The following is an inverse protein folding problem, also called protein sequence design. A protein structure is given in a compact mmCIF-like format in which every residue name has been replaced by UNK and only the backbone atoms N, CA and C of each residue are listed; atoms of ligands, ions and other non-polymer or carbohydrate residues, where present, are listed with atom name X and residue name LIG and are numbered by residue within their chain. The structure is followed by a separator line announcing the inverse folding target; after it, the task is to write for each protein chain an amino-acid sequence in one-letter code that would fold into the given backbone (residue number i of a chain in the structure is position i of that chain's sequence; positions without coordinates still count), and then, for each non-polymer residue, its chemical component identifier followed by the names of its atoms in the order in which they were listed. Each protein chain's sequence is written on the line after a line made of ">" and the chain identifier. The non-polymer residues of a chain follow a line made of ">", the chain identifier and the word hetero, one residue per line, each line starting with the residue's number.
data_IF_602911808804
#
_entry.id   IF_602911808804
#
_cell.length_a   1.000
_cell.length_b   1.000
_cell.length_c   1.000
_cell.angle_alpha   90.00
_cell.angle_beta   90.00
_cell.angle_gamma   90.00
#
_symmetry.space_group_name_H-M   'P 1'
#
loop_
_entity.id
_entity.type
_entity.pdbx_description
1 polymer ?
#
# COMPACT_ATOMS: atom_id res chain seq x y z
N UNK A 1 12.09 16.51 33.57
CA UNK A 1 11.57 16.15 32.46
C UNK A 1 11.80 14.93 32.30
N UNK A 2 11.52 13.46 31.32
CA UNK A 2 11.89 12.01 31.62
C UNK A 2 13.11 12.46 30.35
N UNK A 3 13.83 11.63 30.82
CA UNK A 3 15.20 11.48 30.18
C UNK A 3 15.13 10.91 28.58
N UNK A 4 15.02 11.45 27.88
CA UNK A 4 14.56 10.66 26.46
C UNK A 4 16.48 10.83 25.68
N UNK A 5 17.23 9.92 26.78
CA UNK A 5 18.30 9.47 25.96
C UNK A 5 18.28 9.06 24.19
N UNK A 6 18.73 9.47 23.34
CA UNK A 6 18.23 8.75 22.06
C UNK A 6 18.41 7.22 21.89
N UNK A 7 18.03 7.05 21.58
CA UNK A 7 17.50 5.43 21.09
C UNK A 7 19.10 4.85 20.50
N UNK A 8 20.22 3.85 21.01
CA UNK A 8 21.32 3.51 20.67
C UNK A 8 21.38 3.50 19.33
N UNK A 9 20.00 2.50 18.83
CA UNK A 9 20.41 2.65 16.99
C UNK A 9 19.57 3.37 16.13
N UNK A 10 18.95 4.25 16.85
CA UNK A 10 18.51 5.30 15.85
C UNK A 10 19.72 6.14 14.82
N UNK A 11 20.01 6.73 14.11
CA UNK A 11 20.92 7.33 12.88
C UNK A 11 20.83 9.17 13.88
N UNK A 12 21.91 9.57 13.40
CA UNK A 12 22.22 10.78 13.76
C UNK A 12 21.84 12.16 12.66
N UNK A 13 21.70 11.46 11.47
CA UNK A 13 21.45 11.70 10.27
C UNK A 13 19.88 11.87 9.07
N UNK A 14 18.76 11.86 10.82
CA UNK A 14 17.56 11.96 10.38
C UNK A 14 17.19 13.01 9.54
N UNK A 15 18.07 13.87 9.51
CA UNK A 15 17.51 15.05 8.22
C UNK A 15 17.86 14.40 6.89
N UNK A 16 19.06 14.01 6.86
CA UNK A 16 19.09 13.43 5.22
C UNK A 16 18.36 12.54 4.82
N UNK A 17 18.47 11.34 5.64
CA UNK A 17 17.36 10.15 5.47
C UNK A 17 15.65 10.62 4.78
N UNK A 18 15.50 11.85 5.95
CA UNK A 18 14.31 12.10 5.31
C UNK A 18 14.01 12.96 4.10
N UNK A 19 14.98 13.74 3.69
CA UNK A 19 15.33 14.10 2.62
C UNK A 19 15.54 13.27 1.49
N UNK A 20 16.44 11.85 1.46
CA UNK A 20 16.19 11.38 0.98
C UNK A 20 15.17 10.17 0.30
N UNK A 21 14.29 10.11 1.39
CA UNK A 21 12.53 9.28 1.09
C UNK A 21 11.94 10.57 0.78
N UNK A 22 11.86 11.56 1.30
CA UNK A 22 10.73 12.49 0.12
C UNK A 22 11.58 12.66 -1.14
N UNK A 23 12.84 12.82 -1.32
CA UNK A 23 12.86 12.91 -2.61
C UNK A 23 12.54 11.34 -3.41
N UNK A 24 12.64 10.34 -3.30
CA UNK A 24 12.67 9.25 -3.79
C UNK A 24 10.56 9.15 -3.77
N UNK A 25 10.09 9.77 -3.14
CA UNK A 25 8.42 9.81 -3.08
C UNK A 25 8.34 10.99 -4.31
N UNK A 26 8.85 12.16 -4.66
CA UNK A 26 8.67 12.99 -5.62
C UNK A 26 9.07 12.75 -6.61
N UNK A 27 10.08 11.88 -6.72
CA UNK A 27 10.59 11.19 -7.85
C UNK A 27 9.64 10.25 -9.09
N UNK A 28 9.04 9.95 -7.94
CA UNK A 28 7.84 8.75 -8.52
C UNK A 28 6.56 9.76 -8.52
N UNK A 29 6.11 10.24 -7.85
CA UNK A 29 4.96 11.54 -7.89
C UNK A 29 5.06 12.03 -9.67
N UNK A 30 6.07 12.66 -9.71
CA UNK A 30 6.38 13.37 -10.81
C UNK A 30 6.46 11.93 -12.41
N UNK A 31 7.13 11.09 -11.90
CA UNK A 31 7.39 10.27 -13.19
C UNK A 31 5.76 9.50 -13.42
N UNK A 32 4.84 9.39 -12.11
CA UNK A 32 3.65 8.45 -12.20
C UNK A 32 2.49 9.41 -11.97
N UNK A 33 2.27 10.84 -12.73
CA UNK A 33 1.34 11.93 -12.67
C UNK A 33 0.31 11.63 -13.51
N UNK A 34 0.90 11.14 -14.85
CA UNK A 34 -0.03 10.50 -16.11
C UNK A 34 -0.62 9.38 -15.58
N UNK A 35 -0.17 8.09 -15.11
CA UNK A 35 -0.85 6.68 -14.32
C UNK A 35 -1.83 7.09 -13.56
N UNK A 36 -1.22 8.25 -12.23
CA UNK A 36 -2.04 7.62 -11.48
C UNK A 36 -3.33 8.76 -11.92
N UNK A 37 -3.50 9.76 -12.75
CA UNK A 37 -4.81 10.18 -13.21
C UNK A 37 -5.28 9.30 -14.04
N UNK A 38 -4.41 8.41 -15.38
CA UNK A 38 -5.61 7.48 -15.53
C UNK A 38 -6.24 6.45 -14.63
N UNK A 39 -5.69 6.42 -14.20
CA UNK A 39 -6.15 5.57 -12.67
C UNK A 39 -7.45 6.18 -12.18
N UNK A 40 -7.36 7.17 -11.80
CA UNK A 40 -8.59 8.13 -11.25
C UNK A 40 -9.25 7.90 -12.18
N UNK A 41 -9.88 8.03 -13.10
CA UNK A 41 -10.12 7.86 -14.51
C UNK A 41 -11.02 6.89 -14.53
N UNK A 42 -10.36 6.09 -14.25
CA UNK A 42 -10.95 3.99 -14.53
C UNK A 42 -12.07 4.00 -13.17
N UNK A 43 -11.53 4.71 -11.74
CA UNK A 43 -12.12 4.73 -10.80
C UNK A 43 -13.32 5.59 -11.33
N UNK A 44 -13.49 6.34 -11.67
CA UNK A 44 -14.35 6.98 -12.09
C UNK A 44 -15.52 6.76 -12.69
N UNK A 45 -15.03 6.28 -13.87
CA UNK A 45 -16.04 5.47 -15.06
C UNK A 45 -16.76 4.28 -14.15
N UNK A 46 -15.81 3.78 -13.36
CA UNK A 46 -16.46 2.27 -12.64
C UNK A 46 -17.40 2.72 -11.78
N UNK A 47 -16.90 3.95 -10.94
CA UNK A 47 -18.07 4.69 -9.95
C UNK A 47 -19.62 4.87 -10.71
N UNK A 48 -19.03 5.53 -11.99
CA UNK A 48 -20.15 6.47 -12.94
C UNK A 48 -20.24 7.91 -12.48
N UNK A 49 -19.27 8.32 -11.74
CA UNK A 49 -19.08 9.79 -11.27
C UNK A 49 -18.26 10.43 -12.47
N UNK A 50 -18.55 11.90 -12.52
CA UNK A 50 -17.87 12.67 -13.26
C UNK A 50 -18.14 13.27 -14.68
N UNK A 51 -19.59 12.59 -15.15
CA UNK A 51 -19.30 12.79 -16.76
C UNK A 51 -18.86 14.01 -17.14
N UNK A 52 -19.11 14.67 -16.31
CA UNK A 52 -18.64 16.60 -17.22
C UNK A 52 -17.54 16.35 -17.35
N UNK A 53 -16.31 15.69 -16.46
CA UNK A 53 -14.79 15.65 -16.89
C UNK A 53 -14.11 14.83 -18.28
N UNK A 54 -15.01 13.84 -18.90
CA UNK A 54 -14.87 13.28 -19.43
C UNK A 54 -15.13 14.18 -21.28
N UNK A 55 -15.34 15.98 -21.17
CA UNK A 55 -15.40 15.94 -22.22
C UNK A 55 -16.63 15.79 -22.89
N UNK A 56 -17.63 14.87 -22.38
CA UNK A 56 -18.92 14.95 -22.78
C UNK A 56 -19.76 16.00 -22.97
N UNK A 57 -19.97 16.76 -23.57
CA UNK A 57 -21.18 18.14 -23.69
C UNK A 57 -22.23 17.56 -22.82
N UNK A 58 -23.23 17.98 -22.42
CA UNK A 58 -24.01 17.79 -21.93
C UNK A 58 -24.94 17.99 -23.02
N UNK A 59 -25.78 17.32 -23.57
CA UNK A 59 -26.38 17.77 -24.38
C UNK A 59 -27.77 18.07 -23.88
N UNK A 60 -28.51 18.77 -24.05
CA UNK A 60 -29.80 19.49 -23.47
C UNK A 60 -30.84 18.24 -24.45
N UNK A 61 -31.68 17.36 -23.40
CA UNK A 61 -32.53 16.54 -23.65
C UNK A 61 -32.08 14.98 -23.78
N UNK A 62 -30.71 14.99 -23.73
CA UNK A 62 -30.45 13.47 -23.50
C UNK A 62 -30.31 12.80 -22.32
N UNK A 63 -30.79 11.77 -21.80
CA UNK A 63 -30.73 10.55 -20.52
C UNK A 63 -29.05 11.04 -20.35
N UNK A 64 -28.77 11.61 -19.24
CA UNK A 64 -27.23 11.62 -18.97
C UNK A 64 -26.92 10.47 -17.97
N UNK A 65 -27.66 9.04 -18.80
CA UNK A 65 -27.41 7.87 -17.62
C UNK A 65 -26.19 7.36 -18.25
N UNK A 66 -25.03 7.21 -17.03
CA UNK A 66 -23.83 6.30 -17.49
C UNK A 66 -23.90 4.42 -17.65
N UNK A 67 -23.69 4.58 -19.16
CA UNK A 67 -23.27 2.91 -19.29
C UNK A 67 -22.42 2.34 -18.00
N UNK A 68 -22.48 1.38 -17.42
CA UNK A 68 -21.82 0.94 -16.61
C UNK A 68 -20.56 -0.24 -17.34
N UNK A 69 -20.26 -0.17 -18.63
CA UNK A 69 -19.63 -1.27 -19.15
C UNK A 69 -18.42 -1.30 -18.35
N UNK A 70 -17.55 -0.88 -17.91
CA UNK A 70 -16.77 -1.06 -17.29
C UNK A 70 -16.78 -1.75 -15.90
N UNK A 71 -17.47 -0.91 -15.49
CA UNK A 71 -18.40 -1.74 -13.60
C UNK A 71 -18.40 -2.89 -13.93
N UNK A 72 -19.17 -3.36 -14.89
CA UNK A 72 -19.89 -4.74 -15.13
C UNK A 72 -18.97 -5.47 -15.95
N UNK A 73 -18.13 -5.48 -16.70
CA UNK A 73 -16.86 -6.08 -17.62
C UNK A 73 -15.53 -6.40 -16.39
N UNK A 74 -15.63 -5.32 -15.42
CA UNK A 74 -14.86 -5.31 -13.86
C UNK A 74 -15.36 -6.40 -13.11
N UNK A 75 -16.01 -6.58 -12.57
CA UNK A 75 -16.98 -7.02 -11.66
C UNK A 75 -17.17 -8.60 -12.08
N UNK A 76 -17.68 -8.72 -13.43
CA UNK A 76 -17.60 -10.72 -14.04
C UNK A 76 -16.45 -11.10 -13.88
N UNK A 77 -14.93 -10.06 -14.29
CA UNK A 77 -13.76 -10.59 -14.18
C UNK A 77 -13.24 -11.05 -13.24
N UNK A 78 -13.85 -10.31 -12.49
CA UNK A 78 -12.79 -9.94 -10.71
C UNK A 78 -13.55 -11.25 -9.87
N UNK A 79 -14.83 -11.24 -10.42
CA UNK A 79 -15.95 -12.57 -9.58
C UNK A 79 -15.26 -14.19 -10.21
N UNK A 80 -14.98 -13.83 -11.20
CA UNK A 80 -14.64 -15.47 -12.18
C UNK A 80 -13.33 -15.60 -11.82
N UNK A 81 -12.25 -14.39 -11.49
CA UNK A 81 -10.85 -14.91 -10.68
C UNK A 81 -10.79 -15.12 -9.38
N UNK A 82 -11.30 -14.42 -8.93
CA UNK A 82 -11.99 -14.28 -7.16
C UNK A 82 -12.43 -16.42 -6.73
N UNK A 83 -13.62 -16.79 -7.81
CA UNK A 83 -13.84 -17.58 -7.89
C UNK A 83 -12.94 -18.35 -7.84
N UNK A 84 -12.17 -18.46 -8.85
CA UNK A 84 -11.34 -19.91 -9.15
C UNK A 84 -10.15 -19.78 -8.27
N UNK A 85 -9.98 -18.77 -6.89
CA UNK A 85 -8.82 -18.33 -6.45
C UNK A 85 -9.37 -18.89 -5.37
N UNK A 86 -10.49 -18.69 -4.91
CA UNK A 86 -11.14 -19.91 -3.39
C UNK A 86 -11.78 -21.35 -3.31
N UNK A 87 -12.25 -21.53 -4.61
CA UNK A 87 -12.89 -22.64 -4.70
C UNK A 87 -12.36 -24.08 -4.49
N UNK A 88 -11.17 -24.12 -4.54
CA UNK A 88 -10.45 -25.12 -3.16
C UNK A 88 -9.81 -24.98 -2.06
N UNK A 89 -10.47 -25.99 -1.11
CA UNK A 89 -10.88 -25.22 0.37
C UNK A 89 -9.96 -26.62 0.92
N UNK A 90 -8.69 -26.68 1.65
CA UNK A 90 -7.89 -25.38 1.23
C UNK A 90 -7.45 -24.74 -0.34
N UNK A 91 -7.17 -23.59 -0.12
CA UNK A 91 -6.97 -23.17 -1.94
C UNK A 91 -5.36 -22.94 -1.84
N UNK A 92 -4.65 -23.72 -0.73
CA UNK A 92 -3.08 -23.95 -0.70
C UNK A 92 -3.05 -25.09 0.09
N UNK A 93 -1.62 -26.30 -0.21
CA UNK A 93 -1.14 -26.65 0.31
C UNK A 93 0.36 -27.01 0.17
N UNK A 94 1.19 -26.94 1.55
CA UNK A 94 2.29 -27.22 1.37
C UNK A 94 2.99 -28.45 1.12
N UNK A 95 3.85 -28.04 0.63
CA UNK A 95 4.78 -29.78 0.10
C UNK A 95 5.91 -29.50 0.21
N UNK A 96 7.12 -30.32 0.54
CA UNK A 96 8.35 -30.79 1.35
C UNK A 96 8.87 -30.61 -0.30
N UNK A 97 10.01 -29.84 -0.24
CA UNK A 97 10.69 -29.51 -1.60
C UNK A 97 11.94 -30.76 -1.13
N UNK A 98 12.34 -31.12 -0.66
CA UNK A 98 13.26 -31.83 -0.20
C UNK A 98 12.73 -33.35 -0.03
N UNK A 99 11.40 -33.78 0.36
CA UNK A 99 11.07 -35.12 0.46
C UNK A 99 11.28 -35.69 1.87
N UNK A 100 11.64 -34.64 2.80
CA UNK A 100 12.21 -34.85 4.06
C UNK A 100 11.45 -34.61 5.36
N UNK A 101 10.33 -33.81 5.05
CA UNK A 101 9.21 -33.78 6.05
C UNK A 101 8.29 -34.39 6.01
N UNK A 102 8.07 -34.87 6.78
CA UNK A 102 6.58 -35.70 7.53
C UNK A 102 5.16 -35.49 6.85
N UNK A 103 4.43 -35.77 6.29
CA UNK A 103 3.31 -35.64 5.76
C UNK A 103 2.44 -35.19 6.49
N UNK A 104 2.49 -35.63 7.90
CA UNK A 104 1.76 -34.64 9.22
C UNK A 104 2.05 -33.23 9.27
N UNK A 105 2.98 -33.36 9.71
CA UNK A 105 3.95 -32.10 10.06
C UNK A 105 3.74 -31.61 8.46
N UNK A 106 3.06 -31.19 7.36
CA UNK A 106 3.02 -30.51 6.35
C UNK A 106 1.16 -30.20 6.61
N UNK A 107 0.71 -31.17 6.74
CA UNK A 107 -0.93 -30.83 7.47
C UNK A 107 -1.00 -30.24 7.78
N UNK A 108 -0.36 -30.37 9.38
CA UNK A 108 -0.22 -29.60 10.63
C UNK A 108 -0.42 -28.08 10.15
N UNK A 109 0.86 -27.47 9.12
CA UNK A 109 1.28 -26.75 9.41
C UNK A 109 0.01 -25.56 8.08
N UNK A 110 -0.23 -26.56 7.12
CA UNK A 110 -1.60 -25.85 6.35
C UNK A 110 -2.85 -26.16 6.92
N UNK A 111 -2.93 -26.69 8.24
CA UNK A 111 -4.24 -25.92 8.49
C UNK A 111 -3.67 -24.81 9.83
N UNK A 112 -2.85 -24.83 10.17
CA UNK A 112 -2.54 -23.44 10.84
C UNK A 112 -2.35 -22.50 10.15
N UNK A 113 -2.05 -22.33 8.64
CA UNK A 113 -2.25 -21.20 7.89
C UNK A 113 -3.37 -20.70 7.40
N UNK A 114 -4.11 -21.51 7.02
CA UNK A 114 -5.95 -21.89 7.49
C UNK A 114 -6.54 -20.95 8.41
N UNK A 115 -6.15 -21.37 9.28
CA UNK A 115 -6.90 -20.63 10.53
C UNK A 115 -6.19 -19.04 10.57
N UNK A 116 -4.99 -18.96 10.23
CA UNK A 116 -4.58 -17.70 10.26
C UNK A 116 -4.90 -16.58 9.08
N UNK A 117 -4.74 -17.58 8.24
CA UNK A 117 -5.57 -16.95 6.64
C UNK A 117 -7.72 -16.36 7.37
N UNK A 118 -8.03 -17.22 7.97
CA UNK A 118 -9.70 -17.09 8.43
C UNK A 118 -9.95 -16.45 9.18
N UNK A 119 -8.73 -16.50 10.40
CA UNK A 119 -8.25 -15.04 11.18
C UNK A 119 -8.43 -13.62 10.83
N UNK A 120 -7.64 -13.40 9.76
CA UNK A 120 -7.25 -11.93 8.79
C UNK A 120 -8.26 -11.63 7.97
N UNK A 121 -9.42 -12.41 7.77
CA UNK A 121 -10.29 -12.80 6.97
C UNK A 121 -9.44 -12.03 5.42
N UNK A 122 -8.43 -13.29 5.30
CA UNK A 122 -7.83 -13.23 3.75
C UNK A 122 -8.72 -12.66 2.88
N UNK A 123 -9.34 -13.82 2.55
CA UNK A 123 -10.45 -13.66 1.61
C UNK A 123 -11.41 -12.68 0.77
N UNK A 124 -11.60 -12.28 1.92
CA UNK A 124 -12.59 -10.38 1.54
C UNK A 124 -11.70 -9.93 1.38
N UNK A 125 -10.29 -9.54 1.70
CA UNK A 125 -9.56 -8.79 1.14
C UNK A 125 -8.67 -9.18 0.11
N UNK A 126 -8.27 -10.28 -0.47
CA UNK A 126 -8.29 -10.67 -1.89
C UNK A 126 -9.23 -10.30 -2.66
N UNK A 127 -10.59 -10.42 -2.60
CA UNK A 127 -11.58 -9.75 -3.70
C UNK A 127 -11.39 -8.54 -4.05
N UNK A 128 -10.95 -7.56 -2.85
CA UNK A 128 -10.50 -6.18 -3.00
C UNK A 128 -8.90 -5.79 -4.03
N UNK A 129 -8.23 -6.68 -4.15
CA UNK A 129 -7.14 -6.84 -4.75
C UNK A 129 -7.19 -7.36 -6.10
N UNK A 130 -8.24 -8.57 -6.19
CA UNK A 130 -8.96 -8.84 -7.54
C UNK A 130 -9.44 -7.87 -8.19
N UNK A 131 -10.07 -6.65 -7.54
CA UNK A 131 -10.96 -5.89 -8.69
C UNK A 131 -9.91 -4.85 -8.53
N UNK A 132 -8.84 -4.36 -8.11
CA UNK A 132 -7.83 -3.39 -8.57
C UNK A 132 -6.84 -3.89 -9.62
N UNK A 133 -6.46 -5.42 -9.84
CA UNK A 133 -6.20 -5.89 -10.96
C UNK A 133 -6.54 -6.28 -12.25
N UNK A 134 -7.96 -6.05 -11.56
CA UNK A 134 -9.03 -6.56 -13.06
C UNK A 134 -8.94 -5.24 -13.65
N UNK A 135 -9.36 -3.62 -12.71
CA UNK A 135 -9.89 -2.32 -13.66
C UNK A 135 -8.73 -1.48 -13.78
N UNK A 136 -7.34 -1.91 -12.64
CA UNK A 136 -6.02 -1.19 -12.88
C UNK A 136 -5.27 -1.82 -13.79
N UNK A 137 -5.31 -3.16 -13.93
CA UNK A 137 -4.23 -3.83 -14.23
C UNK A 137 -3.38 -4.69 -13.86
N UNK A 138 -3.35 -3.92 -12.50
CA UNK A 138 -2.24 -3.93 -11.19
C UNK A 138 -3.19 -3.77 -10.26
N UNK A 139 -2.22 -4.57 -9.15
CA UNK A 139 -2.47 -4.92 -7.67
C UNK A 139 -1.35 -4.94 -6.81
N UNK A 140 -1.92 -4.27 -5.56
CA UNK A 140 -0.55 -3.85 -4.01
C UNK A 140 -1.09 -4.80 -3.36
N UNK A 141 -0.35 -6.10 -2.86
CA UNK A 141 -0.53 -6.48 -1.21
C UNK A 141 0.43 -6.44 -0.37
N UNK A 142 0.53 -5.66 0.53
CA UNK A 142 1.05 -5.66 1.93
C UNK A 142 0.78 -7.02 2.36
N UNK A 143 1.96 -7.90 3.02
CA UNK A 143 1.61 -8.79 3.94
C UNK A 143 2.30 -8.28 5.04
N UNK A 144 2.13 -7.49 6.23
CA UNK A 144 3.29 -7.30 7.71
C UNK A 144 3.05 -8.81 8.13
N UNK A 145 3.44 -9.30 9.03
CA UNK A 145 3.54 -9.94 10.27
C UNK A 145 2.75 -9.03 11.34
N UNK A 146 2.06 -9.95 11.78
CA UNK A 146 0.89 -8.84 12.84
C UNK A 146 0.99 -10.49 14.50
N UNK A 147 0.88 -9.88 15.21
CA UNK A 147 0.41 -10.61 16.53
C UNK A 147 -0.66 -9.90 17.54
N UNK A 148 -1.24 -10.68 18.14
CA UNK A 148 -2.21 -10.33 19.02
C UNK A 148 -2.24 -10.70 20.18
N UNK A 149 -2.30 -9.78 21.68
CA UNK A 149 -2.14 -8.35 21.29
C UNK A 149 -0.94 -7.96 21.00
N UNK A 150 -1.36 -6.78 19.66
CA UNK A 150 -0.26 -5.66 19.85
C UNK A 150 0.60 -5.29 20.34
N UNK A 151 1.95 -5.86 19.85
CA UNK A 151 3.16 -5.38 20.89
C UNK A 151 3.00 -6.36 22.01
N UNK A 152 2.46 -7.27 22.71
CA UNK A 152 2.57 -8.22 23.53
C UNK A 152 4.27 -9.32 23.22
N UNK A 153 4.79 -8.96 24.28
CA UNK A 153 6.12 -10.40 24.19
C UNK A 153 6.10 -11.89 23.99
N UNK A 154 4.09 -12.06 24.29
CA UNK A 154 4.01 -13.34 24.27
C UNK A 154 2.70 -13.10 23.51
N UNK A 155 3.02 -12.93 22.25
CA UNK A 155 1.40 -13.11 21.68
C UNK A 155 0.70 -14.45 21.56
N UNK A 156 -0.90 -14.02 21.61
CA UNK A 156 -1.95 -15.31 21.76
C UNK A 156 -1.50 -15.83 20.97
N UNK A 157 -1.42 -15.19 19.23
CA UNK A 157 -1.56 -15.32 18.64
C UNK A 157 -0.69 -14.87 17.57
N UNK A 158 -0.04 -15.48 16.54
CA UNK A 158 0.77 -14.24 15.37
C UNK A 158 0.14 -14.78 13.63
N UNK A 159 0.36 -13.75 12.86
CA UNK A 159 -0.18 -14.70 11.29
C UNK A 159 0.58 -13.32 10.40
N UNK A 160 0.54 -13.45 9.24
CA UNK A 160 0.64 -12.66 7.87
C UNK A 160 -0.89 -12.26 7.56
N UNK A 161 -0.55 -11.00 7.98
CA UNK A 161 -1.90 -10.19 7.16
C UNK A 161 -1.80 -10.11 5.92
N UNK A 162 -2.93 -9.41 4.79
CA UNK A 162 -3.01 -9.55 3.98
C UNK A 162 -3.58 -8.38 3.50
N UNK A 163 -2.83 -7.24 3.11
CA UNK A 163 -3.71 -5.61 3.18
C UNK A 163 -3.30 -5.24 1.49
N UNK A 164 -4.79 -4.95 0.68
CA UNK A 164 -5.08 -4.90 -0.62
C UNK A 164 -4.32 -2.88 -0.25
N UNK A 165 -3.15 -3.05 -1.22
CA UNK A 165 -2.73 -1.26 -1.14
C UNK A 165 -3.41 -0.47 -2.44
N UNK A 166 -4.16 0.71 -1.57
CA UNK A 166 -4.50 1.06 -2.94
C UNK A 166 -2.76 1.79 -4.23
N UNK A 167 -3.71 1.54 -5.59
CA UNK A 167 -2.62 2.29 -6.41
C UNK A 167 -2.04 3.66 -6.05
N UNK A 168 -2.82 4.70 -5.75
CA UNK A 168 -2.56 5.89 -6.09
C UNK A 168 -1.27 5.73 -4.57
N UNK A 169 -2.20 5.24 -3.33
CA UNK A 169 -1.24 5.37 -2.29
C UNK A 169 0.72 3.99 -2.40
N UNK A 170 1.28 3.86 -3.44
CA UNK A 170 1.97 3.60 -3.67
C UNK A 170 2.88 3.86 -4.12
N UNK A 171 4.33 3.92 -3.84
CA UNK A 171 5.15 4.46 -4.74
C UNK A 171 6.85 3.74 -4.42
N UNK A 172 6.96 3.68 -5.89
CA UNK A 172 8.37 3.02 -5.95
C UNK A 172 9.14 3.71 -7.29
N UNK A 173 11.10 2.80 -7.19
CA UNK A 173 11.78 3.25 -8.30
C UNK A 173 11.57 3.90 -9.70
N UNK A 174 11.24 4.77 -10.06
CA UNK A 174 10.81 5.35 -11.78
C UNK A 174 11.58 4.30 -12.24
N UNK A 175 10.95 4.00 -13.55
CA UNK A 175 11.43 3.14 -14.57
C UNK A 175 12.33 2.25 -14.35
N UNK A 176 11.98 1.18 -13.22
CA UNK A 176 11.93 0.08 -12.72
C UNK A 176 11.67 -0.95 -14.26
N UNK A 177 12.01 -2.18 -14.48
CA UNK A 177 11.84 -2.43 -15.23
C UNK A 177 10.78 -3.60 -14.87
N UNK A 178 11.06 -3.69 -13.70
CA UNK A 178 9.48 -4.56 -12.45
C UNK A 178 9.62 -4.31 -11.26
N UNK A 179 8.87 -4.34 -10.81
CA UNK A 179 8.32 -3.69 -9.38
C UNK A 179 9.44 -4.65 -8.60
N UNK A 180 8.84 -5.63 -8.68
CA UNK A 180 9.90 -6.69 -7.68
C UNK A 180 11.36 -6.45 -7.77
N UNK A 181 12.03 -5.82 -8.76
CA UNK A 181 13.60 -5.71 -9.09
C UNK A 181 13.75 -3.99 -8.46
N UNK A 182 12.73 -2.93 -8.02
CA UNK A 182 12.86 -1.74 -7.73
C UNK A 182 13.59 -1.80 -6.32
N UNK A 183 14.56 -0.92 -6.73
CA UNK A 183 15.62 -0.21 -5.72
C UNK A 183 14.88 -0.05 -4.21
N UNK A 184 13.77 0.74 -4.35
CA UNK A 184 12.53 0.84 -3.54
C UNK A 184 11.54 0.99 -3.98
N UNK A 185 10.48 0.50 -2.69
CA UNK A 185 9.23 0.24 -2.95
C UNK A 185 8.94 0.60 -1.38
N UNK A 186 7.06 1.73 -1.81
CA UNK A 186 6.96 2.09 -0.48
C UNK A 186 5.49 2.25 -0.45
N UNK A 187 4.45 2.98 0.72
CA UNK A 187 3.15 3.25 0.24
C UNK A 187 2.94 4.48 1.41
N UNK A 188 1.80 5.09 1.32
CA UNK A 188 1.87 6.30 2.05
C UNK A 188 0.52 6.41 2.41
N UNK A 189 0.17 6.03 3.70
CA UNK A 189 -0.77 6.01 4.41
C UNK A 189 -1.59 7.59 5.09
N UNK A 190 -2.60 7.82 5.43
CA UNK A 190 -3.76 9.10 6.07
C UNK A 190 -3.47 7.92 7.38
N UNK A 191 -3.22 8.46 8.25
CA UNK A 191 -3.14 7.99 9.94
C UNK A 191 -3.26 9.27 10.62
N UNK A 192 -4.31 9.10 11.85
CA UNK A 192 -4.69 9.83 13.14
C UNK A 192 -3.57 9.84 14.05
N UNK A 193 -3.58 11.59 14.88
CA UNK A 193 -2.38 11.32 15.43
C UNK A 193 -2.55 10.05 16.89
N UNK A 194 -3.94 9.82 17.19
CA UNK A 194 -4.26 9.19 17.85
C UNK A 194 -3.74 7.27 17.74
N UNK A 195 -3.55 7.38 16.73
CA UNK A 195 -3.50 5.99 16.00
C UNK A 195 -1.98 6.00 15.60
N UNK A 196 -1.69 7.14 15.50
CA UNK A 196 0.46 7.15 15.52
C UNK A 196 0.50 7.15 16.73
N UNK A 197 -0.03 7.41 17.89
CA UNK A 197 0.52 7.32 18.89
C UNK A 197 0.32 6.17 19.95
N UNK A 198 -0.61 4.91 19.19
CA UNK A 198 -0.61 4.19 19.33
C UNK A 198 0.01 2.81 18.78
N UNK A 199 0.55 3.34 17.91
CA UNK A 199 1.96 2.43 17.08
C UNK A 199 3.18 2.51 18.07
N UNK A 200 3.46 3.48 18.39
CA UNK A 200 4.44 4.16 18.83
C UNK A 200 4.18 3.76 20.14
N UNK A 201 3.57 3.72 21.07
CA UNK A 201 3.32 3.03 22.39
C UNK A 201 3.42 1.39 22.54
N UNK A 202 3.28 0.78 21.33
CA UNK A 202 2.97 -0.61 21.13
C UNK A 202 4.19 -1.44 20.88
N UNK A 203 5.51 -0.44 20.59
CA UNK A 203 6.96 -0.66 20.73
C UNK A 203 7.34 -0.82 22.09
N UNK A 204 7.30 -1.68 22.79
CA UNK A 204 7.64 -1.50 24.11
C UNK A 204 9.03 -1.46 23.77
N UNK A 205 10.03 -1.53 22.98
CA UNK A 205 11.38 -1.49 23.58
C UNK A 205 11.91 -0.65 22.38
N UNK A 206 10.57 0.32 21.72
CA UNK A 206 11.42 1.45 20.80
C UNK A 206 12.40 0.88 19.86
N UNK A 207 12.24 -0.24 19.51
CA UNK A 207 13.13 -0.95 18.79
C UNK A 207 13.08 0.08 17.08
N UNK A 208 11.46 -0.19 16.80
CA UNK A 208 11.15 0.82 15.47
C UNK A 208 10.71 1.87 15.08
N UNK A 209 9.72 2.64 16.30
CA UNK A 209 9.08 3.74 16.80
C UNK A 209 9.92 4.16 17.76
N UNK A 210 10.01 5.67 16.81
CA UNK A 210 11.11 6.73 18.29
C UNK A 210 9.93 7.70 18.51
N UNK A 211 9.14 7.46 19.62
CA UNK A 211 7.98 7.97 20.45
C UNK A 211 8.44 9.73 20.77
N UNK A 212 9.57 9.93 20.81
CA UNK A 212 10.25 11.45 21.08
C UNK A 212 9.76 11.52 19.73
N UNK A 213 10.61 11.78 18.44
CA UNK A 213 10.55 12.01 17.08
C UNK A 213 8.74 12.34 16.78
N UNK A 214 7.93 10.90 17.14
CA UNK A 214 6.24 11.35 17.16
C UNK A 214 5.26 12.29 17.91
N UNK A 215 5.92 12.49 19.00
CA UNK A 215 5.60 13.70 19.56
C UNK A 215 5.69 14.94 19.22
N UNK A 216 7.08 15.06 18.55
CA UNK A 216 7.53 16.53 18.32
C UNK A 216 7.29 16.68 16.83
N UNK A 217 6.88 16.02 16.03
CA UNK A 217 6.41 15.63 14.80
C UNK A 217 5.02 16.58 14.64
N UNK A 218 4.20 15.82 15.71
CA UNK A 218 2.67 16.18 16.31
C UNK A 218 2.18 17.15 16.56
N UNK A 219 3.23 18.16 17.84
CA UNK A 219 2.97 18.93 18.22
C UNK A 219 4.13 20.30 16.94
N UNK A 220 4.84 20.18 16.17
CA UNK A 220 5.02 21.05 15.19
C UNK A 220 4.43 20.92 13.72
N UNK A 221 3.63 19.90 13.86
CA UNK A 221 2.44 19.68 12.23
C UNK A 221 1.11 20.48 12.83
N UNK A 222 0.63 20.58 14.35
CA UNK A 222 -0.26 21.51 14.82
C UNK A 222 -0.45 22.76 14.98
N UNK A 223 0.99 23.62 14.80
CA UNK A 223 1.83 24.75 14.65
C UNK A 223 1.71 24.87 13.42
N UNK A 224 1.80 24.11 12.03
CA UNK A 224 1.51 24.66 10.64
C UNK A 224 0.24 24.49 10.40
N UNK A 225 -0.65 24.64 10.00
CA UNK A 225 -1.56 24.61 9.56
C UNK A 225 -1.23 23.87 8.25
N UNK A 226 -0.96 22.44 8.10
CA UNK A 226 -0.52 21.68 7.10
C UNK A 226 -1.73 22.26 5.60
N UNK A 227 -1.45 22.93 4.86
CA UNK A 227 -2.08 23.22 3.58
C UNK A 227 -1.34 22.41 2.57
N UNK A 228 -1.24 21.68 2.40
CA UNK A 228 -0.52 20.53 1.22
C UNK A 228 -2.01 20.21 0.65
N UNK A 229 -1.87 21.03 -0.01
CA UNK A 229 -3.27 20.89 -1.18
C UNK A 229 -3.54 19.85 -2.38
N UNK A 230 -2.47 18.84 -2.40
CA UNK A 230 -2.19 17.43 -2.95
C UNK A 230 -3.07 16.50 -1.95
N UNK A 231 -2.72 16.23 -0.85
CA UNK A 231 -3.14 15.41 0.28
C UNK A 231 -4.62 15.57 0.28
N UNK A 232 -5.41 17.09 0.69
CA UNK A 232 -6.17 17.85 0.84
C UNK A 232 -7.06 17.28 -0.68
N UNK A 233 -6.97 17.71 -1.82
CA UNK A 233 -7.11 17.19 -2.87
C UNK A 233 -7.51 15.63 -3.16
N UNK A 234 -6.11 14.77 -2.78
CA UNK A 234 -6.23 13.60 -2.66
C UNK A 234 -7.92 13.38 -1.52
N UNK A 235 -7.75 13.18 -0.44
CA UNK A 235 -8.96 12.92 0.49
C UNK A 235 -9.86 13.46 0.06
N UNK A 236 -10.12 14.77 -0.40
CA UNK A 236 -11.32 15.04 -0.75
C UNK A 236 -11.93 14.37 -2.05
N UNK A 237 -11.00 13.37 -2.96
CA UNK A 237 -11.50 12.94 -4.30
C UNK A 237 -11.96 11.66 -3.59
N UNK A 238 -11.22 11.03 -2.72
CA UNK A 238 -11.67 10.42 -1.80
C UNK A 238 -13.27 10.19 -1.13
N UNK A 239 -13.94 11.48 -0.74
CA UNK A 239 -15.38 11.42 -0.29
C UNK A 239 -14.89 11.94 0.97
N UNK A 240 -14.23 12.29 1.38
CA UNK A 240 -13.23 12.55 2.99
C UNK A 240 -13.50 14.33 3.52
N UNK A 241 -14.56 14.54 4.17
CA UNK A 241 -14.61 16.27 4.33
C UNK A 241 -13.91 16.66 5.15
N UNK A 242 -13.35 15.62 6.48
CA UNK A 242 -13.23 16.58 7.56
C UNK A 242 -11.85 15.44 8.16
N UNK A 243 -10.33 16.33 8.09
CA UNK A 243 -9.16 15.82 7.77
C UNK A 243 -8.76 16.31 9.21
N UNK A 244 -9.69 16.83 10.14
CA UNK A 244 -8.67 17.33 11.85
C UNK A 244 -7.91 16.12 12.08
N UNK A 245 -6.61 17.05 12.18
CA UNK A 245 -5.33 15.77 13.06
C UNK A 245 -5.01 14.89 12.05
N UNK A 246 -5.41 14.57 10.69
CA UNK A 246 -4.75 13.46 9.76
C UNK A 246 -3.72 13.79 9.22
N UNK A 247 -2.82 12.95 9.33
CA UNK A 247 -1.48 12.98 9.05
C UNK A 247 -0.69 12.13 8.26
N UNK A 248 0.06 12.19 7.33
CA UNK A 248 0.67 11.55 6.18
C UNK A 248 2.09 10.80 6.56
N UNK A 249 1.77 9.44 6.70
CA UNK A 249 2.61 8.35 6.86
C UNK A 249 3.46 7.74 5.87
N UNK A 250 4.09 8.02 5.34
CA UNK A 250 4.96 7.23 3.88
C UNK A 250 6.12 6.06 4.86
N UNK A 251 5.94 4.40 4.53
CA UNK A 251 6.41 4.09 4.85
C UNK A 251 7.13 3.55 3.72
N UNK A 252 8.71 3.19 3.56
CA UNK A 252 9.88 3.16 2.88
C UNK A 252 10.52 1.88 2.72
N UNK A 253 10.62 1.04 1.74
CA UNK A 253 11.75 -0.57 2.26
C UNK A 253 12.55 0.01 0.88
N UNK A 254 14.13 -0.02 1.24
CA UNK A 254 14.92 -0.02 0.10
C UNK A 254 15.92 0.47 0.67
N UNK A 255 17.23 0.47 -0.09
CA UNK A 255 19.04 0.79 0.43
C UNK A 255 18.51 2.97 0.84
N UNK A 256 19.54 2.89 1.70
CA UNK A 256 19.53 4.76 1.75
C UNK A 256 21.00 4.82 1.91
N UNK A 257 21.44 5.62 0.85
CA UNK A 257 22.68 6.09 0.66
C UNK A 257 23.15 7.25 1.93
N UNK A 258 22.45 7.80 2.55
CA UNK A 258 23.03 8.27 3.86
C UNK A 258 23.42 7.40 4.79
N UNK A 259 22.85 6.33 5.10
CA UNK A 259 22.99 5.55 6.22
C UNK A 259 24.40 4.88 5.98
N UNK A 260 24.63 3.90 5.00
CA UNK A 260 25.36 2.62 4.61
C UNK A 260 25.83 2.42 3.07
N UNK A 261 25.45 4.00 2.48
CA UNK A 261 26.01 3.93 1.06
C UNK A 261 25.05 2.84 0.40
N UNK A 262 24.03 2.86 1.07
CA UNK A 262 22.90 1.83 0.27
C UNK A 262 23.00 0.17 -0.31
N UNK A 263 24.42 -0.34 1.02
CA UNK A 263 24.51 -1.64 1.50
C UNK A 263 23.53 -2.55 2.01
N UNK A 264 22.63 -1.90 3.06
CA UNK A 264 21.57 -2.55 3.45
C UNK A 264 19.72 -2.51 3.46
N UNK A 265 19.10 -3.04 3.29
CA UNK A 265 17.73 -2.60 3.29
C UNK A 265 17.06 -2.04 4.50
N UNK A 266 16.41 -0.91 4.08
CA UNK A 266 15.66 -0.24 5.51
C UNK A 266 14.51 0.01 5.48
N UNK A 267 13.45 -0.20 6.60
CA UNK A 267 12.40 0.46 6.88
C UNK A 267 11.96 1.53 7.22
N UNK A 268 11.70 2.60 6.65
CA UNK A 268 11.42 3.99 7.32
C UNK A 268 10.18 4.43 7.25
N UNK A 269 9.94 4.75 8.38
CA UNK A 269 8.03 5.79 8.73
C UNK A 269 8.87 7.40 8.56
N UNK A 270 8.14 7.89 7.31
CA UNK A 270 8.60 9.42 7.47
C UNK A 270 7.35 10.23 7.64
N UNK A 271 7.05 10.84 8.61
CA UNK A 271 5.63 11.57 8.83
C UNK A 271 5.94 12.87 8.42
N UNK A 272 4.50 13.33 7.54
CA UNK A 272 4.75 14.40 6.63
C UNK A 272 5.96 14.80 6.18
N UNK A 273 6.55 13.82 5.16
CA UNK A 273 7.90 14.27 4.32
C UNK A 273 8.88 14.73 4.90
N UNK A 274 8.82 14.70 6.56
CA UNK A 274 10.17 15.74 7.11
C UNK A 274 10.58 14.87 8.44
N UNK A 275 9.84 14.21 9.08
CA UNK A 275 9.74 13.69 10.41
C UNK A 275 10.62 11.94 10.15
N UNK A 276 11.46 11.54 10.41
CA UNK A 276 11.31 10.23 10.38
C UNK A 276 11.16 9.77 12.18
N UNK A 277 9.19 9.04 11.61
CA UNK A 277 9.61 8.40 12.88
C UNK A 277 9.21 7.16 13.55
N UNK A 278 10.10 6.30 12.20
CA UNK A 278 9.97 4.90 12.48
C UNK A 278 11.33 4.55 11.67
N UNK A 279 12.57 3.93 12.08
CA UNK A 279 13.63 3.14 11.41
C UNK A 279 14.14 2.41 11.82
N UNK A 280 13.87 0.78 11.07
CA UNK A 280 14.66 -0.35 11.60
C UNK A 280 15.46 -0.90 10.10
N UNK A 281 16.25 -2.06 10.48
CA UNK A 281 16.68 -3.08 9.44
C UNK A 281 15.99 -3.70 8.46
N UNK A 282 15.53 -4.03 7.20
CA UNK A 282 14.85 -4.83 6.94
C UNK A 282 14.65 -5.88 7.95
N UNK A 283 13.60 -6.68 8.28
CA UNK A 283 13.53 -7.35 8.60
C UNK A 283 13.48 -9.24 7.69
N UNK A 284 12.94 -8.65 6.73
CA UNK A 284 12.99 -9.78 6.11
C UNK A 284 13.90 -10.52 5.03
N UNK A 285 14.15 -12.05 5.01
CA UNK A 285 15.59 -12.49 4.59
C UNK A 285 15.32 -11.73 3.29
N UNK A 286 16.94 -11.82 2.89
CA UNK A 286 17.47 -11.90 1.59
C UNK A 286 16.84 -10.43 0.77
N UNK A 287 16.23 -9.55 1.24
CA UNK A 287 15.96 -8.45 0.82
C UNK A 287 14.36 -8.44 0.14
N UNK A 288 13.98 -9.48 0.92
CA UNK A 288 12.56 -9.70 0.40
C UNK A 288 11.74 -8.57 1.30
N UNK A 289 10.91 -8.16 0.16
CA UNK A 289 10.01 -7.00 0.86
C UNK A 289 8.57 -7.34 0.96
N UNK A 290 7.86 -6.74 2.35
CA UNK A 290 6.28 -7.13 2.71
C UNK A 290 5.54 -7.17 1.55
N UNK A 291 5.82 -6.15 0.42
CA UNK A 291 5.14 -5.97 -0.77
C UNK A 291 5.15 -7.27 -1.70
N UNK A 292 4.03 -7.17 -2.59
CA UNK A 292 3.35 -8.30 -3.51
C UNK A 292 3.05 -7.91 -4.60
N UNK A 293 3.53 -8.03 -5.88
CA UNK A 293 3.02 -7.00 -7.03
C UNK A 293 2.07 -8.33 -7.87
N UNK A 294 0.85 -8.11 -9.04
CA UNK A 294 0.81 -8.54 -9.72
C UNK A 294 0.29 -7.37 -10.97
N UNK A 295 0.14 -8.29 -12.32
CA UNK A 295 -0.12 -7.75 -13.33
C UNK A 295 -1.87 -8.38 -14.06
N UNK A 296 -2.23 -8.10 -14.48
CA UNK A 296 -3.44 -8.89 -15.23
C UNK A 296 -3.06 -8.88 -16.76
N UNK A 297 -2.59 -8.25 -17.21
CA UNK A 297 -1.95 -8.55 -19.05
C UNK A 297 -0.69 -7.87 -18.72
N UNK A 298 0.15 -8.74 -18.71
CA UNK A 298 1.72 -8.35 -18.19
C UNK A 298 2.21 -7.75 -20.00
N UNK A 299 2.68 -6.39 -20.08
CA UNK A 299 3.78 -5.32 -20.58
C UNK A 299 5.02 -5.67 -20.98
N UNK A 300 5.83 -6.31 -22.32
CA UNK A 300 7.19 -6.13 -22.12
C UNK A 300 7.88 -4.79 -21.98
N UNK A 301 8.67 -4.45 -21.10
CA UNK A 301 9.11 -3.45 -20.37
C UNK A 301 8.29 -2.37 -19.64
N UNK A 302 6.86 -2.83 -19.13
CA UNK A 302 6.29 -1.76 -18.61
C UNK A 302 6.04 -2.66 -17.03
N UNK A 303 7.08 -1.82 -15.88
CA UNK A 303 5.82 -2.53 -14.66
C UNK A 303 4.77 -2.38 -14.55
N UNK A 304 3.89 -1.96 -15.32
CA UNK A 304 1.82 -2.27 -14.82
C UNK A 304 1.45 -2.91 -15.96
N UNK A 305 0.54 -3.58 -15.34
CA UNK A 305 -0.24 -4.13 -16.33
C UNK A 305 -1.44 -3.72 -16.99
N UNK A 306 -1.60 -3.78 -18.15
CA UNK A 306 -3.35 -3.30 -18.68
C UNK A 306 -4.57 -4.05 -18.09
N UNK A 307 -5.29 -3.24 -17.55
CA UNK A 307 -6.52 -3.96 -16.87
C UNK A 307 -7.75 -3.02 -18.13
N UNK A 308 -9.13 -3.51 -17.48
CA UNK A 308 -10.18 -3.75 -18.30
C UNK A 308 -10.29 -1.88 -18.20
N UNK A 309 -10.25 -0.70 -17.35
CA UNK A 309 -10.38 0.28 -17.69
C UNK A 309 -9.53 1.32 -18.97
N UNK A 310 -7.83 0.53 -19.47
CA UNK A 310 -7.38 0.98 -20.45
C UNK A 310 -8.17 0.77 -21.76
N UNK A 311 -8.65 -0.70 -21.74
CA UNK A 311 -9.26 -1.78 -22.89
C UNK A 311 -10.61 -0.99 -22.88
N UNK A 312 -11.55 -0.73 -21.89
CA UNK A 312 -12.76 -0.20 -22.08
C UNK A 312 -12.94 1.86 -21.85
N UNK A 313 -11.96 2.51 -21.70
CA UNK A 313 -11.77 3.41 -21.68
C UNK A 313 -12.69 4.31 -23.20
N UNK A 314 -12.60 4.17 -23.63
CA UNK A 314 -12.71 4.69 -25.18
C UNK A 314 -14.36 4.45 -25.40
N UNK A 315 -14.36 3.13 -25.74
CA UNK A 315 -15.85 2.44 -26.02
C UNK A 315 -16.99 3.23 -25.07
N UNK A 316 -16.86 3.24 -23.39
CA UNK A 316 -17.44 3.99 -22.31
C UNK A 316 -17.52 5.79 -22.63
N UNK A 317 -16.46 6.19 -23.00
CA UNK A 317 -16.49 7.59 -23.63
C UNK A 317 -17.21 7.29 -24.79
N UNK A 318 -17.41 6.57 -25.90
CA UNK A 318 -18.39 6.43 -26.86
C UNK A 318 -19.62 6.38 -26.90
N UNK A 319 -20.05 5.78 -25.98
CA UNK A 319 -21.06 5.22 -25.54
C UNK A 319 -22.23 6.39 -24.58
N UNK A 320 -21.50 6.85 -23.50
CA UNK A 320 -21.74 8.12 -22.97
C UNK A 320 -22.03 9.64 -23.55
#
# INVERSE_FOLDING_TARGET
>A
MPDFSPMPDFPQNLEEIAQEVSSAIEDHEKSAANILSDRELFLDMYKGTNYTAYGVKSRAGLSNLPSPIIAEATETLANTIYTMLVAADPNFSLVSLSGATDDSVLFKNTNLLRMQHDKTKRKRKLMAAVRSLVLNGSAFVEQPWISWPPGDPDPSWEATDFIHRPFPNMFWMPKAISIDYADYIGSIDIISANRLRALAEMDQEGATWNKFMVEMALKETEMEAYTGSEIRQRLTSLGYSDFRGAKELAIYHGPLQSVDKGRTEWGVGLLNRKFVVRFHKSIYPRGLRPFRFAQHIELENDPLGIGVGHQLQFQQRYIN
#
